data_IF_901769929559
#
_entry.id   IF_901769929559
#
_cell.length_a   1.000
_cell.length_b   1.000
_cell.length_c   1.000
_cell.angle_alpha   90.00
_cell.angle_beta   90.00
_cell.angle_gamma   90.00
#
_symmetry.space_group_name_H-M   'P 1'
#
loop_
_entity.id
_entity.type
_entity.pdbx_description
1 polymer ?
#
# COMPACT_ATOMS: atom_id res chain seq x y z
N UNK A 1 -15.97 90.27 -23.81
CA UNK A 1 -16.00 88.84 -24.00
C UNK A 1 -15.29 87.72 -23.06
N UNK A 2 -16.30 87.67 -22.02
CA UNK A 2 -15.66 86.95 -20.81
C UNK A 2 -16.60 85.63 -21.47
N UNK A 3 -15.59 84.53 -21.38
CA UNK A 3 -16.32 82.63 -21.55
C UNK A 3 -15.97 82.21 -20.01
N UNK A 4 -17.03 82.02 -19.90
CA UNK A 4 -17.15 80.97 -18.60
C UNK A 4 -16.80 79.50 -18.85
N UNK A 5 -16.00 78.68 -18.39
CA UNK A 5 -15.49 77.25 -18.48
C UNK A 5 -16.18 76.88 -16.97
N UNK A 6 -17.42 75.97 -17.33
CA UNK A 6 -17.87 75.25 -16.33
C UNK A 6 -17.43 74.12 -16.48
N UNK A 7 -16.56 73.89 -15.02
CA UNK A 7 -16.26 72.09 -14.67
C UNK A 7 -17.60 71.83 -13.74
N UNK A 8 -17.24 70.33 -15.17
CA UNK A 8 -18.71 69.14 -14.48
C UNK A 8 -17.72 68.63 -13.78
N UNK A 9 -18.14 68.44 -12.27
CA UNK A 9 -17.17 67.36 -11.17
C UNK A 9 -17.89 65.75 -11.44
N UNK A 10 -17.38 65.04 -11.45
CA UNK A 10 -17.45 63.93 -12.19
C UNK A 10 -17.49 62.66 -11.05
N UNK A 11 -18.42 62.58 -9.77
CA UNK A 11 -18.65 62.29 -8.74
C UNK A 11 -18.39 60.40 -8.94
N UNK A 12 -17.00 59.80 -8.92
CA UNK A 12 -16.87 58.45 -9.11
C UNK A 12 -17.31 57.78 -7.84
N UNK A 13 -18.93 57.06 -7.87
CA UNK A 13 -18.98 56.13 -6.81
C UNK A 13 -18.32 54.66 -7.31
N UNK A 14 -16.91 54.01 -6.13
CA UNK A 14 -16.70 53.34 -5.74
C UNK A 14 -17.46 52.24 -5.59
N UNK A 15 -18.27 51.01 -6.66
CA UNK A 15 -18.84 49.98 -5.56
C UNK A 15 -17.72 49.25 -5.08
N UNK A 16 -17.66 48.80 -3.86
CA UNK A 16 -17.07 47.87 -3.20
C UNK A 16 -18.21 46.91 -3.13
N UNK A 17 -17.76 45.71 -4.69
CA UNK A 17 -18.16 44.34 -4.78
C UNK A 17 -17.49 43.67 -3.75
N UNK A 18 -18.23 43.35 -2.62
CA UNK A 18 -17.56 42.60 -1.66
C UNK A 18 -17.49 40.87 -2.76
N UNK A 19 -16.65 40.43 -2.90
CA UNK A 19 -16.30 39.34 -3.76
C UNK A 19 -15.99 38.07 -2.40
N UNK A 20 -17.22 38.02 -2.38
CA UNK A 20 -17.12 36.66 -1.31
C UNK A 20 -16.27 35.67 -2.34
N UNK A 21 -14.91 35.50 -2.00
CA UNK A 21 -14.35 34.50 -2.02
C UNK A 21 -14.64 33.44 -1.51
N UNK A 22 -15.33 32.28 -1.72
CA UNK A 22 -15.14 30.96 -0.83
C UNK A 22 -13.84 30.59 -1.02
N UNK A 23 -12.95 30.98 -0.03
CA UNK A 23 -11.81 30.06 -0.25
C UNK A 23 -12.19 28.31 0.55
N UNK A 24 -11.91 27.70 -1.13
CA UNK A 24 -12.38 26.77 -0.90
C UNK A 24 -10.88 26.36 -0.24
N UNK A 25 -10.77 26.22 1.46
CA UNK A 25 -9.95 25.66 2.32
C UNK A 25 -9.76 24.10 1.71
N UNK A 26 -8.73 23.52 0.99
CA UNK A 26 -7.89 22.45 0.86
C UNK A 26 -8.50 21.62 2.16
N UNK A 27 -9.44 20.86 2.55
CA UNK A 27 -9.76 19.90 3.07
C UNK A 27 -8.01 19.01 3.57
N UNK A 28 -7.23 18.88 3.27
CA UNK A 28 -6.01 17.80 3.48
C UNK A 28 -4.84 19.79 3.67
N UNK A 29 -5.33 20.60 3.82
CA UNK A 29 -4.22 21.69 4.95
C UNK A 29 -3.51 21.84 5.95
N UNK A 30 -4.58 21.66 6.75
CA UNK A 30 -4.43 21.24 7.85
C UNK A 30 -4.01 19.67 8.48
N UNK A 31 -3.82 18.47 7.38
CA UNK A 31 -3.43 17.35 7.70
C UNK A 31 -1.71 17.81 7.40
N UNK A 32 -1.10 17.98 8.92
CA UNK A 32 0.30 18.01 9.14
C UNK A 32 0.88 16.83 8.08
N UNK A 33 1.71 17.72 7.24
CA UNK A 33 2.62 17.19 6.53
C UNK A 33 3.25 15.97 7.22
N UNK A 34 2.81 14.62 7.31
CA UNK A 34 3.29 13.28 8.01
C UNK A 34 4.58 13.52 7.35
N UNK A 35 5.37 13.79 8.02
CA UNK A 35 7.07 13.67 7.58
C UNK A 35 7.42 12.28 7.56
N UNK A 36 7.44 11.74 5.83
CA UNK A 36 7.73 9.66 6.18
C UNK A 36 8.62 10.00 7.53
N UNK A 37 8.67 8.91 8.25
CA UNK A 37 9.45 8.65 9.23
C UNK A 37 10.52 7.82 8.89
N UNK A 38 12.08 8.17 8.63
CA UNK A 38 12.70 6.98 8.39
C UNK A 38 12.74 5.97 9.25
N UNK A 39 12.00 4.23 9.00
CA UNK A 39 12.47 3.16 9.63
C UNK A 39 14.42 3.15 9.54
N UNK A 40 14.92 2.79 10.61
CA UNK A 40 16.28 2.55 10.98
C UNK A 40 15.94 1.59 10.28
N UNK A 41 17.73 0.83 10.23
CA UNK A 41 17.66 -0.48 9.32
C UNK A 41 17.60 -1.51 10.12
N UNK A 42 17.39 -1.42 11.24
CA UNK A 42 17.43 -2.55 12.29
C UNK A 42 15.73 -2.59 11.92
N UNK A 43 15.06 -1.60 12.39
CA UNK A 43 13.76 -1.87 12.01
C UNK A 43 13.11 -2.73 10.91
N UNK A 44 13.75 -1.75 9.78
CA UNK A 44 13.71 -2.35 8.00
C UNK A 44 13.36 -3.74 8.05
N UNK A 45 15.08 -5.06 8.92
CA UNK A 45 15.45 -5.86 8.65
C UNK A 45 14.44 -7.12 9.71
N UNK A 46 13.77 -6.48 11.00
CA UNK A 46 12.80 -6.77 11.62
C UNK A 46 11.21 -7.36 10.70
N UNK A 47 11.18 -6.20 10.25
CA UNK A 47 10.18 -6.09 9.33
C UNK A 47 10.17 -6.97 8.46
N UNK A 48 10.99 -6.81 7.49
CA UNK A 48 11.62 -7.42 6.48
C UNK A 48 11.76 -9.43 6.77
N UNK A 49 12.21 -9.47 7.91
CA UNK A 49 12.13 -10.96 8.02
C UNK A 49 10.58 -11.63 8.32
N UNK A 50 10.07 -10.80 9.07
CA UNK A 50 8.91 -11.21 9.88
C UNK A 50 8.18 -11.25 8.25
N UNK A 51 7.89 -10.76 7.12
CA UNK A 51 7.31 -10.64 6.36
C UNK A 51 7.92 -11.84 5.49
N UNK A 52 8.48 -12.03 5.04
CA UNK A 52 9.91 -13.28 4.19
C UNK A 52 9.32 -14.29 4.84
N UNK A 53 8.89 -14.36 6.36
CA UNK A 53 8.50 -15.45 7.04
C UNK A 53 6.60 -16.10 6.63
N UNK A 54 6.23 -14.66 6.89
CA UNK A 54 4.45 -14.80 6.68
C UNK A 54 4.39 -15.32 5.16
N UNK A 55 5.05 -14.76 4.23
CA UNK A 55 4.85 -14.76 2.49
C UNK A 55 5.88 -15.93 2.14
N UNK A 56 7.17 -16.97 2.78
CA UNK A 56 7.47 -17.59 2.11
C UNK A 56 7.59 -19.47 3.37
N UNK A 57 7.13 -18.80 4.81
CA UNK A 57 7.66 -19.87 5.23
C UNK A 57 9.05 -19.92 5.71
N UNK A 58 9.98 -19.06 4.99
CA UNK A 58 11.51 -19.06 4.91
C UNK A 58 12.05 -20.16 4.43
N UNK A 59 11.02 -20.05 3.41
CA UNK A 59 11.95 -21.27 2.29
C UNK A 59 11.63 -20.25 1.42
N UNK A 60 13.12 -20.22 0.77
CA UNK A 60 14.05 -19.05 -0.10
C UNK A 60 13.62 -19.48 -1.92
N UNK A 61 12.73 -20.82 -2.08
CA UNK A 61 12.41 -21.12 -3.12
C UNK A 61 10.71 -20.45 -3.73
N UNK A 62 10.63 -19.58 -2.14
CA UNK A 62 9.19 -19.19 -2.74
C UNK A 62 9.09 -17.72 -2.62
N UNK A 63 10.62 -17.27 -3.07
CA UNK A 63 11.20 -15.86 -3.39
C UNK A 63 10.63 -15.76 -4.76
N UNK A 64 10.42 -16.87 -5.71
CA UNK A 64 10.19 -16.88 -7.21
C UNK A 64 9.24 -18.12 -7.30
N UNK A 65 7.93 -17.51 -7.15
CA UNK A 65 7.38 -18.67 -7.49
C UNK A 65 6.48 -18.27 -8.41
N UNK A 66 5.52 -19.42 -9.04
CA UNK A 66 4.40 -19.26 -10.11
C UNK A 66 3.25 -20.51 -9.44
N UNK A 67 2.13 -19.55 -9.52
CA UNK A 67 1.24 -20.71 -8.20
C UNK A 67 0.84 -21.26 -10.03
N UNK A 68 -0.13 -22.92 -9.80
CA UNK A 68 -1.05 -23.24 -10.96
C UNK A 68 -2.12 -22.31 -11.34
N UNK A 69 -2.64 -21.63 -10.64
CA UNK A 69 -3.68 -20.78 -10.69
C UNK A 69 -3.39 -19.46 -11.58
N UNK A 70 -2.72 -18.58 -11.56
CA UNK A 70 -2.13 -17.79 -11.85
C UNK A 70 -1.71 -17.56 -12.94
N UNK A 71 -1.62 -16.73 -13.62
CA UNK A 71 -1.08 -16.19 -15.45
C UNK A 71 0.37 -15.54 -15.10
N UNK A 72 1.11 -15.25 -14.01
CA UNK A 72 2.48 -14.56 -13.90
C UNK A 72 2.94 -14.76 -12.71
N UNK A 73 4.27 -14.70 -12.40
CA UNK A 73 4.87 -15.28 -11.41
C UNK A 73 4.51 -14.10 -10.26
N UNK A 74 5.13 -14.84 -8.89
CA UNK A 74 5.10 -14.04 -8.03
C UNK A 74 6.65 -13.49 -7.44
N UNK A 75 6.68 -12.59 -7.27
CA UNK A 75 8.37 -11.88 -7.17
C UNK A 75 8.43 -11.86 -5.74
N UNK A 76 9.96 -12.11 -4.98
CA UNK A 76 10.10 -10.99 -3.85
C UNK A 76 9.32 -11.60 -2.48
N UNK A 77 9.46 -11.17 -1.16
CA UNK A 77 8.78 -10.73 -0.17
C UNK A 77 7.19 -10.46 -0.34
N UNK A 78 6.94 -9.60 -1.10
CA UNK A 78 5.80 -8.94 -1.28
C UNK A 78 5.27 -9.64 -2.68
N UNK A 79 5.27 -10.68 -2.63
CA UNK A 79 4.71 -11.16 -4.17
C UNK A 79 4.55 -10.62 -5.10
N UNK A 80 5.78 -9.77 -5.91
CA UNK A 80 5.21 -8.38 -6.64
C UNK A 80 5.01 -9.46 -8.54
N UNK A 81 3.78 -8.49 -8.68
CA UNK A 81 3.63 -9.68 -9.61
C UNK A 81 4.13 -8.61 -10.74
N UNK A 82 4.78 -9.92 -11.69
CA UNK A 82 5.37 -9.73 -13.10
C UNK A 82 4.76 -10.41 -14.63
N UNK A 83 3.71 -9.56 -15.29
CA UNK A 83 2.94 -10.17 -16.14
C UNK A 83 4.19 -10.81 -17.36
N UNK A 84 3.73 -11.73 -17.99
CA UNK A 84 4.08 -11.86 -19.54
C UNK A 84 3.83 -10.93 -20.50
N UNK A 85 4.76 -10.50 -21.11
CA UNK A 85 3.78 -10.04 -22.38
C UNK A 85 2.55 -10.34 -23.33
N UNK A 86 1.79 -9.35 -23.68
CA UNK A 86 0.41 -10.11 -23.88
C UNK A 86 -0.99 -10.02 -23.07
N UNK A 87 -0.52 -10.99 -21.56
CA UNK A 87 -1.15 -11.44 -20.79
C UNK A 87 -2.37 -9.87 -20.17
N UNK A 88 -3.57 -9.74 -20.27
CA UNK A 88 -4.39 -9.08 -19.41
C UNK A 88 -4.02 -8.99 -17.95
N UNK A 89 -3.86 -7.82 -17.76
CA UNK A 89 -3.62 -7.96 -16.25
C UNK A 89 -4.94 -7.56 -15.38
N UNK A 90 -5.19 -9.01 -14.78
CA UNK A 90 -6.15 -8.87 -13.51
C UNK A 90 -5.63 -8.32 -12.19
N UNK A 91 -4.17 -8.01 -12.00
CA UNK A 91 -4.10 -7.48 -10.85
C UNK A 91 -2.88 -6.12 -11.06
N UNK A 92 -2.45 -5.15 -9.94
CA UNK A 92 -1.80 -4.32 -10.32
C UNK A 92 -0.43 -5.05 -10.51
N UNK A 93 0.07 -4.93 -12.06
CA UNK A 93 1.85 -5.54 -11.87
C UNK A 93 2.23 -4.59 -11.19
N UNK A 94 2.80 -5.01 -10.39
CA UNK A 94 3.87 -4.27 -9.32
C UNK A 94 5.96 -4.64 -9.18
N UNK A 95 6.29 -5.67 -9.81
CA UNK A 95 7.61 -5.80 -10.51
C UNK A 95 8.53 -4.66 -11.16
N UNK A 96 7.69 -4.43 -11.94
CA UNK A 96 8.54 -3.06 -12.85
C UNK A 96 8.78 -2.06 -11.96
N UNK A 97 7.70 -2.06 -11.07
CA UNK A 97 7.85 -0.42 -10.27
C UNK A 97 8.91 -0.57 -9.27
N UNK A 98 9.40 -2.26 -8.16
CA UNK A 98 10.52 -2.39 -7.94
C UNK A 98 11.44 -2.54 -8.39
N UNK A 99 11.29 -2.96 -9.94
CA UNK A 99 12.70 -2.68 -10.43
C UNK A 99 13.39 -1.37 -10.88
N UNK A 100 11.89 -0.27 -10.63
CA UNK A 100 12.03 0.84 -11.11
C UNK A 100 13.00 1.80 -9.99
N UNK A 101 12.45 1.29 -8.80
CA UNK A 101 12.76 1.67 -7.23
C UNK A 101 14.81 1.15 -7.16
N UNK A 102 14.89 -0.62 -7.65
CA UNK A 102 16.22 -0.65 -7.27
C UNK A 102 17.07 0.60 -7.92
N UNK A 103 16.60 0.67 -9.43
CA UNK A 103 17.74 1.47 -9.81
C UNK A 103 17.64 3.12 -9.36
N UNK A 104 16.31 3.53 -9.02
CA UNK A 104 16.29 5.22 -8.41
C UNK A 104 17.11 5.13 -7.36
N UNK A 105 17.44 3.52 -6.41
CA UNK A 105 18.05 3.89 -5.16
C UNK A 105 19.53 3.00 -5.55
N UNK A 106 19.91 3.26 -6.81
CA UNK A 106 21.35 3.15 -6.92
C UNK A 106 22.29 1.29 -6.66
N UNK A 107 20.79 0.74 -6.69
CA UNK A 107 20.84 -1.13 -6.28
C UNK A 107 21.65 -1.41 -7.60
N UNK A 108 23.10 -1.99 -7.50
CA UNK A 108 23.14 -3.22 -8.35
C UNK A 108 22.58 -3.86 -9.31
N UNK A 109 21.74 -4.19 -10.28
CA UNK A 109 20.80 -4.57 -10.68
C UNK A 109 21.18 -5.59 -11.91
N UNK A 110 20.77 -6.76 -12.52
CA UNK A 110 21.83 -7.41 -13.53
C UNK A 110 21.00 -6.68 -14.67
N UNK A 111 21.94 -6.05 -16.00
CA UNK A 111 21.35 -5.39 -16.78
C UNK A 111 19.96 -5.93 -17.52
N UNK A 112 20.01 -7.06 -17.70
CA UNK A 112 18.84 -7.99 -18.41
C UNK A 112 17.84 -7.38 -17.79
N UNK A 113 17.61 -7.35 -16.38
CA UNK A 113 16.51 -7.03 -15.50
C UNK A 113 16.38 -5.39 -16.04
N UNK A 114 17.11 -4.80 -15.87
CA UNK A 114 16.95 -3.55 -16.26
C UNK A 114 16.43 -3.32 -17.90
N UNK A 115 16.56 -4.22 -18.58
CA UNK A 115 16.52 -4.37 -20.01
C UNK A 115 14.88 -4.94 -20.56
N UNK A 116 14.81 -5.49 -19.01
CA UNK A 116 13.67 -6.48 -19.39
C UNK A 116 11.84 -5.58 -18.81
N UNK A 117 12.00 -4.57 -17.75
CA UNK A 117 11.39 -4.62 -17.04
C UNK A 117 10.13 -3.76 -17.75
N UNK A 118 10.30 -3.50 -18.51
CA UNK A 118 8.76 -2.69 -19.73
C UNK A 118 8.40 -3.83 -20.66
N UNK A 119 9.27 -4.95 -20.57
CA UNK A 119 8.70 -5.63 -21.97
C UNK A 119 7.78 -6.77 -21.48
N UNK A 120 7.41 -7.04 -20.14
CA UNK A 120 7.03 -7.81 -19.26
C UNK A 120 7.91 -9.01 -18.94
N UNK A 121 7.37 -10.60 -18.04
CA UNK A 121 8.28 -11.71 -17.58
C UNK A 121 8.75 -11.92 -18.66
N UNK A 122 10.14 -12.70 -18.81
CA UNK A 122 11.05 -13.38 -19.71
C UNK A 122 10.57 -14.78 -19.21
N UNK A 123 9.48 -14.84 -19.22
CA UNK A 123 9.02 -16.29 -19.17
C UNK A 123 7.60 -16.42 -19.39
N UNK A 124 7.41 -16.99 -20.70
CA UNK A 124 5.45 -17.05 -21.27
C UNK A 124 4.69 -17.74 -20.57
N UNK A 125 4.95 -18.34 -19.65
CA UNK A 125 4.51 -19.12 -18.76
C UNK A 125 4.68 -20.37 -17.33
N UNK A 126 4.19 -20.79 -16.79
CA UNK A 126 4.47 -21.84 -15.77
C UNK A 126 5.73 -22.38 -16.06
N UNK A 127 5.42 -23.22 -17.00
CA UNK A 127 6.28 -24.56 -17.87
C UNK A 127 7.68 -23.88 -17.65
N UNK A 128 7.77 -22.66 -18.49
CA UNK A 128 8.96 -22.38 -18.99
C UNK A 128 9.55 -22.01 -18.12
N UNK A 129 9.19 -20.91 -17.17
CA UNK A 129 9.21 -20.56 -15.34
C UNK A 129 10.23 -21.89 -14.74
N UNK A 130 9.29 -22.60 -14.74
CA UNK A 130 10.12 -24.01 -13.63
C UNK A 130 11.14 -24.67 -14.63
N UNK A 131 11.40 -24.47 -15.93
CA UNK A 131 12.48 -25.14 -16.66
C UNK A 131 13.85 -23.84 -16.22
N UNK A 132 13.30 -23.10 -16.03
CA UNK A 132 14.54 -21.90 -16.12
C UNK A 132 15.49 -22.08 -15.07
N UNK A 133 14.96 -22.54 -13.58
CA UNK A 133 15.02 -22.27 -12.51
C UNK A 133 16.91 -22.59 -12.34
N UNK A 134 17.62 -23.21 -12.81
CA UNK A 134 19.12 -23.22 -13.26
C UNK A 134 19.67 -21.89 -14.28
N UNK A 135 18.68 -21.11 -14.72
CA UNK A 135 19.33 -20.04 -15.90
C UNK A 135 20.27 -19.57 -14.62
N UNK A 136 20.81 -18.83 -15.42
CA UNK A 136 22.09 -17.54 -14.47
C UNK A 136 20.91 -16.43 -14.09
N UNK A 137 19.78 -16.09 -14.91
CA UNK A 137 18.84 -14.49 -14.59
C UNK A 137 18.39 -15.32 -13.76
N UNK A 138 17.39 -16.27 -14.03
CA UNK A 138 16.76 -16.83 -12.48
C UNK A 138 17.68 -16.81 -11.15
N UNK A 139 18.83 -17.20 -11.62
CA UNK A 139 19.94 -17.60 -10.11
C UNK A 139 20.30 -16.27 -9.60
N UNK A 140 20.35 -15.09 -10.90
CA UNK A 140 20.93 -13.48 -10.23
C UNK A 140 19.49 -13.29 -9.75
N UNK A 141 17.95 -13.31 -10.09
CA UNK A 141 17.29 -12.20 -10.02
C UNK A 141 16.75 -12.78 -8.18
N UNK A 142 16.63 -14.39 -8.42
CA UNK A 142 16.62 -14.90 -6.59
C UNK A 142 17.73 -14.86 -5.66
N UNK A 143 19.05 -14.09 -6.49
CA UNK A 143 20.06 -13.53 -4.98
C UNK A 143 19.69 -12.46 -4.73
N UNK A 144 19.36 -11.36 -6.21
CA UNK A 144 19.14 -10.51 -5.70
C UNK A 144 17.66 -9.80 -5.12
N UNK A 145 16.70 -10.78 -4.82
CA UNK A 145 15.54 -10.53 -3.95
C UNK A 145 15.64 -10.99 -2.79
N UNK A 146 16.60 -11.98 -2.33
CA UNK A 146 16.91 -12.43 -0.64
C UNK A 146 18.00 -11.61 -0.18
N UNK A 147 18.79 -10.90 -1.25
CA UNK A 147 19.85 -10.03 -0.36
C UNK A 147 19.25 -8.19 -0.37
N UNK A 148 18.33 -7.99 -1.26
CA UNK A 148 17.44 -6.68 -0.90
C UNK A 148 15.89 -6.85 0.03
N UNK A 149 15.95 -7.52 1.13
CA UNK A 149 14.82 -7.61 1.57
C UNK A 149 14.68 -6.40 2.25
N UNK A 150 15.22 -5.78 2.74
CA UNK A 150 15.14 -4.69 3.88
C UNK A 150 14.22 -3.48 2.75
N UNK A 151 15.00 -3.10 1.22
CA UNK A 151 14.81 -2.32 0.66
C UNK A 151 13.33 -2.61 -0.10
N UNK A 152 13.21 -3.79 0.01
CA UNK A 152 11.79 -4.37 -0.93
C UNK A 152 10.36 -4.09 0.63
N UNK A 153 11.04 -3.93 1.81
CA UNK A 153 10.37 -3.55 2.87
C UNK A 153 10.16 -1.96 2.83
N UNK A 154 11.12 -1.27 2.60
CA UNK A 154 11.18 0.25 2.61
C UNK A 154 10.26 0.93 0.85
N UNK A 155 9.96 -0.17 0.34
CA UNK A 155 9.14 0.39 -0.96
C UNK A 155 7.78 0.07 -0.63
N UNK A 156 7.32 -0.85 0.16
CA UNK A 156 5.85 -0.77 0.70
C UNK A 156 5.77 0.17 2.02
N UNK A 157 6.91 -0.14 2.86
CA UNK A 157 6.49 1.38 3.23
C UNK A 157 6.01 3.02 2.47
N UNK A 158 6.82 3.52 1.64
CA UNK A 158 6.53 4.30 0.50
C UNK A 158 5.24 4.39 0.24
N UNK A 159 5.32 3.00 -0.59
CA UNK A 159 3.67 2.71 -1.02
C UNK A 159 2.54 2.84 -0.35
N UNK A 160 2.72 2.40 1.39
CA UNK A 160 1.52 2.69 2.51
C UNK A 160 1.72 4.60 2.43
N UNK A 161 2.50 4.95 2.88
CA UNK A 161 2.84 6.21 2.73
C UNK A 161 1.49 6.84 1.32
N UNK A 162 2.09 6.77 0.55
CA UNK A 162 1.25 7.29 -0.90
C UNK A 162 -0.40 6.97 -0.89
N UNK A 163 -0.52 5.64 0.13
CA UNK A 163 -2.07 5.33 -0.01
C UNK A 163 -2.47 6.03 0.50
N UNK A 164 -2.27 6.42 2.31
CA UNK A 164 -3.20 6.93 3.06
C UNK A 164 -4.00 8.26 2.06
N UNK A 165 -3.24 9.22 1.75
CA UNK A 165 -4.29 10.44 1.46
C UNK A 165 -5.28 9.54 0.36
N UNK A 166 -5.16 9.11 -0.69
CA UNK A 166 -6.39 8.31 -1.22
C UNK A 166 -6.99 7.35 -0.48
N UNK A 167 -6.65 6.64 0.51
CA UNK A 167 -7.73 5.85 1.22
C UNK A 167 -8.54 7.19 2.07
N UNK A 168 -8.64 8.21 2.86
CA UNK A 168 -8.77 8.91 3.52
C UNK A 168 -9.75 9.91 2.14
N UNK A 169 -8.86 9.97 1.24
CA UNK A 169 -9.90 10.84 0.47
C UNK A 169 -11.33 10.18 -0.27
N UNK A 170 -11.02 8.29 -0.12
CA UNK A 170 -11.92 7.41 -0.86
C UNK A 170 -13.39 7.90 -0.01
N UNK A 171 -13.14 8.16 1.67
CA UNK A 171 -14.05 8.13 2.33
C UNK A 171 -15.56 9.61 2.75
N UNK A 172 -16.18 9.32 3.16
CA UNK A 172 -17.10 10.49 3.85
C UNK A 172 -16.83 11.54 4.41
N UNK A 173 -16.34 12.79 4.40
CA UNK A 173 -16.18 14.00 5.36
C UNK A 173 -16.06 13.63 6.88
N UNK A 174 -16.42 12.81 7.46
CA UNK A 174 -17.26 13.13 9.13
C UNK A 174 -16.35 11.60 8.96
N UNK A 175 -16.21 10.68 8.23
CA UNK A 175 -14.92 9.41 8.34
C UNK A 175 -13.85 10.07 8.73
N UNK A 176 -13.09 10.30 8.16
CA UNK A 176 -11.92 10.59 7.63
C UNK A 176 -11.03 11.06 8.58
N UNK A 177 -11.77 12.06 10.42
CA UNK A 177 -10.72 12.37 10.91
C UNK A 177 -10.65 10.23 11.63
N UNK A 178 -11.42 10.08 11.98
CA UNK A 178 -11.07 9.01 12.87
C UNK A 178 -10.69 8.30 12.27
N UNK A 179 -10.34 7.63 10.85
CA UNK A 179 -9.06 6.70 10.00
C UNK A 179 -7.79 7.53 10.53
N UNK A 180 -7.24 8.81 10.10
CA UNK A 180 -6.03 9.23 10.27
C UNK A 180 -6.17 8.72 11.61
N UNK A 181 -6.86 9.00 13.00
CA UNK A 181 -6.62 9.09 14.14
C UNK A 181 -6.13 8.29 14.34
N UNK A 182 -6.65 7.01 13.53
CA UNK A 182 -6.63 5.24 14.14
C UNK A 182 -4.66 4.66 13.59
N UNK A 183 -4.65 5.57 12.25
CA UNK A 183 -3.40 5.41 11.42
C UNK A 183 -2.21 5.84 12.05
N UNK A 184 -2.37 7.42 12.36
CA UNK A 184 -1.38 8.64 13.55
C UNK A 184 -0.78 7.46 14.56
N UNK A 185 -2.19 6.81 14.82
CA UNK A 185 -1.71 6.22 16.23
C UNK A 185 -1.52 5.18 16.22
N UNK A 186 -0.88 4.03 15.50
CA UNK A 186 -0.40 2.73 14.96
C UNK A 186 1.04 3.64 14.20
N UNK A 187 1.10 4.39 14.21
CA UNK A 187 2.56 5.29 13.18
C UNK A 187 3.14 5.48 14.43
N UNK A 188 2.85 6.23 15.57
CA UNK A 188 3.42 6.47 16.40
C UNK A 188 3.27 5.56 17.55
N UNK A 189 3.15 4.55 17.38
CA UNK A 189 3.51 3.06 18.50
C UNK A 189 4.81 2.48 17.98
N UNK A 190 5.48 2.19 18.76
CA UNK A 190 6.27 1.26 18.68
C UNK A 190 6.34 0.27 17.93
N UNK A 191 6.79 -0.44 17.00
CA UNK A 191 6.51 -1.50 16.48
C UNK A 191 5.14 -1.52 15.64
N UNK A 192 4.41 -0.33 15.17
CA UNK A 192 2.84 -0.16 14.20
C UNK A 192 3.08 0.09 13.00
N UNK A 193 4.78 0.19 12.50
CA UNK A 193 4.47 -0.34 10.87
C UNK A 193 4.77 -1.35 10.56
N UNK A 194 4.91 -2.47 11.20
CA UNK A 194 4.76 -3.51 11.31
C UNK A 194 3.61 -3.90 10.27
N UNK A 195 2.10 -3.87 11.22
CA UNK A 195 0.90 -4.66 10.83
C UNK A 195 0.16 -3.69 10.10
N UNK A 196 0.92 -2.07 9.60
CA UNK A 196 0.29 -1.38 8.57
C UNK A 196 0.68 -1.62 7.35
N UNK A 197 2.40 -1.88 7.42
CA UNK A 197 2.80 -2.19 5.99
C UNK A 197 2.39 -3.91 5.68
N UNK A 198 2.08 -4.88 6.23
CA UNK A 198 2.01 -6.12 5.96
C UNK A 198 0.61 -5.84 6.11
N UNK A 199 -0.50 -5.73 6.58
CA UNK A 199 -1.52 -5.82 5.94
C UNK A 199 -1.76 -4.93 4.70
N UNK A 200 -1.41 -3.93 4.57
CA UNK A 200 -1.45 -3.33 3.22
C UNK A 200 -0.99 -4.41 2.38
N UNK A 201 -0.23 -4.82 2.44
CA UNK A 201 0.56 -5.90 0.98
C UNK A 201 -0.38 -6.95 1.20
N UNK A 202 -0.80 -7.51 2.07
CA UNK A 202 -1.53 -8.60 2.30
C UNK A 202 -2.95 -8.42 1.67
N UNK A 203 -3.61 -7.61 1.58
CA UNK A 203 -5.06 -7.00 1.51
C UNK A 203 -5.74 -5.71 0.74
N UNK A 204 -4.57 -5.26 0.51
CA UNK A 204 -4.74 -3.91 -0.10
C UNK A 204 -5.44 -2.69 0.08
N UNK A 205 -5.72 -1.50 -0.37
CA UNK A 205 -6.30 -0.22 0.20
C UNK A 205 -7.62 -1.07 0.69
N UNK A 206 -8.33 -1.45 0.11
CA UNK A 206 -10.02 -1.33 0.29
C UNK A 206 -10.77 -0.94 -0.32
N UNK A 207 -10.38 0.04 -1.54
CA UNK A 207 -10.87 1.17 -2.31
C UNK A 207 -11.28 0.76 -3.46
N UNK A 208 -10.72 -0.65 -3.79
CA UNK A 208 -11.23 -1.11 -5.23
C UNK A 208 -12.71 -1.59 -5.13
N UNK A 209 -13.12 -2.10 -6.41
CA UNK A 209 -14.70 -3.06 -6.43
C UNK A 209 -14.03 -4.21 -6.06
N UNK A 210 -12.54 -4.79 -6.58
CA UNK A 210 -12.47 -6.10 -7.03
C UNK A 210 -11.98 -6.78 -5.28
N UNK A 211 -11.76 -5.84 -4.07
CA UNK A 211 -11.89 -5.56 -3.17
C UNK A 211 -12.68 -5.84 -2.19
N UNK A 212 -13.60 -6.08 -2.92
CA UNK A 212 -15.54 -6.30 -1.80
C UNK A 212 -16.34 -7.64 -2.52
N UNK A 213 -16.75 -7.90 -1.46
CA UNK A 213 -18.39 -8.83 -1.33
C UNK A 213 -19.32 -8.11 -0.90
N UNK A 214 -20.75 -8.27 -1.85
CA UNK A 214 -21.51 -7.40 -1.10
C UNK A 214 -21.59 -5.98 -0.51
N UNK A 215 -20.68 -5.04 -1.26
CA UNK A 215 -19.91 -3.92 -0.56
C UNK A 215 -19.17 -4.20 0.60
N UNK A 216 -18.93 -4.60 0.90
CA UNK A 216 -18.19 -5.30 2.23
C UNK A 216 -16.86 -5.10 1.91
N UNK A 217 -15.71 -4.20 1.94
CA UNK A 217 -14.46 -4.07 1.64
C UNK A 217 -13.53 -5.35 2.66
N UNK A 218 -12.41 -5.34 2.69
CA UNK A 218 -11.66 -5.93 3.23
C UNK A 218 -9.92 -5.10 3.60
N UNK A 219 -9.78 -4.71 3.17
CA UNK A 219 -8.50 -4.06 3.36
C UNK A 219 -8.25 -2.98 4.16
N UNK A 220 -6.85 -2.12 4.35
CA UNK A 220 -6.17 -1.10 5.43
C UNK A 220 -7.49 -0.54 5.96
N UNK A 221 -8.27 0.26 4.84
CA UNK A 221 -9.40 1.29 5.13
C UNK A 221 -10.32 0.50 6.10
N UNK A 222 -10.78 -0.94 5.55
CA UNK A 222 -11.84 -1.15 6.37
C UNK A 222 -11.75 -1.59 8.25
N UNK A 223 -10.05 -2.05 8.24
CA UNK A 223 -9.61 -2.40 8.95
C UNK A 223 -9.45 -1.13 10.26
N UNK A 224 -8.66 0.35 9.59
CA UNK A 224 -8.85 1.62 10.46
C UNK A 224 -10.01 1.78 10.46
N UNK A 225 -11.04 1.81 9.57
CA UNK A 225 -12.61 2.13 10.27
C UNK A 225 -13.06 1.49 10.91
N UNK A 226 -13.23 0.17 11.08
CA UNK A 226 -13.45 -1.00 11.82
C UNK A 226 -12.62 -0.93 14.12
N UNK A 227 -11.61 -0.14 13.94
CA UNK A 227 -10.82 0.27 15.07
C UNK A 227 -11.75 1.62 16.07
N UNK A 228 -11.85 0.98 17.28
CA UNK A 228 -12.16 2.00 18.12
C UNK A 228 -11.14 3.20 17.80
N UNK A 229 -11.65 4.22 18.73
CA UNK A 229 -10.51 5.12 18.78
C UNK A 229 -9.85 4.97 19.61
N UNK A 230 -8.29 4.75 19.70
CA UNK A 230 -7.02 4.74 19.90
C UNK A 230 -5.92 5.81 20.33
N UNK A 231 -5.10 5.66 21.44
CA UNK A 231 -3.95 6.29 21.61
C UNK A 231 -2.96 5.80 21.38
N UNK A 232 -1.79 6.25 20.66
CA UNK A 232 -0.33 5.37 20.67
C UNK A 232 -0.19 4.62 21.81
N UNK A 233 0.30 3.40 21.38
CA UNK A 233 0.76 2.33 22.73
C UNK A 233 0.66 1.59 22.27
N UNK A 234 1.07 0.17 22.96
CA UNK A 234 0.80 -1.60 22.73
C UNK A 234 -0.68 -1.82 22.74
N UNK A 235 -1.48 -1.21 22.68
CA UNK A 235 -3.40 -0.87 23.34
C UNK A 235 -3.39 -0.89 21.59
N UNK A 236 -2.87 0.33 20.95
CA UNK A 236 -3.54 0.74 19.26
C UNK A 236 -2.60 -1.23 18.36
N UNK A 237 -2.10 -1.57 18.82
CA UNK A 237 -1.58 -2.57 18.08
C UNK A 237 -2.69 -3.94 18.30
N UNK A 238 -2.75 -4.49 19.41
CA UNK A 238 -4.06 -4.71 20.23
C UNK A 238 -5.41 -4.76 19.29
N UNK A 239 -5.65 -3.47 19.11
CA UNK A 239 -6.55 -3.21 18.83
C UNK A 239 -7.06 -3.23 17.38
N UNK A 240 -6.13 -3.05 16.24
CA UNK A 240 -5.61 -3.34 14.95
C UNK A 240 -5.75 -4.90 14.65
N UNK A 241 -4.95 -5.65 15.40
CA UNK A 241 -5.24 -6.85 15.50
C UNK A 241 -6.51 -7.62 15.45
N UNK A 242 -7.48 -7.16 16.35
CA UNK A 242 -8.97 -7.11 16.74
C UNK A 242 -9.74 -6.92 15.53
N UNK A 243 -9.39 -5.50 15.17
CA UNK A 243 -10.36 -4.85 14.03
C UNK A 243 -9.84 -5.99 12.50
N UNK A 244 -8.81 -6.10 12.65
CA UNK A 244 -8.26 -6.78 10.86
C UNK A 244 -8.64 -8.55 11.15
N UNK A 245 -8.85 -9.62 12.40
CA UNK A 245 -9.27 -10.32 12.40
C UNK A 245 -11.16 -10.48 12.28
N UNK A 246 -11.55 -9.25 12.57
CA UNK A 246 -12.97 -9.04 12.54
C UNK A 246 -13.49 -8.77 11.03
N UNK A 247 -12.61 -7.79 10.39
CA UNK A 247 -12.66 -7.39 8.80
C UNK A 247 -12.78 -8.63 7.64
N UNK A 248 -11.83 -9.47 8.07
CA UNK A 248 -11.21 -11.15 7.79
C UNK A 248 -12.61 -11.82 7.94
N UNK A 249 -12.82 -12.29 9.24
CA UNK A 249 -14.36 -12.53 9.79
C UNK A 249 -15.77 -12.50 8.53
N UNK A 250 -15.67 -11.17 8.75
CA UNK A 250 -16.66 -10.71 7.73
C UNK A 250 -16.67 -10.93 6.01
N UNK A 251 -15.37 -10.69 5.70
CA UNK A 251 -14.89 -11.06 4.28
C UNK A 251 -15.55 -12.86 3.71
N UNK A 252 -14.99 -13.39 4.86
CA UNK A 252 -15.66 -14.92 4.94
C UNK A 252 -17.07 -14.97 4.78
N UNK A 253 -17.57 -14.15 5.77
CA UNK A 253 -18.97 -14.68 5.54
C UNK A 253 -19.94 -14.00 4.08
N UNK A 254 -19.06 -12.91 3.89
CA UNK A 254 -19.52 -12.04 2.81
C UNK A 254 -19.19 -13.12 1.29
N UNK A 255 -17.66 -14.01 1.76
CA UNK A 255 -17.87 -14.79 0.18
C UNK A 255 -18.55 -15.94 -0.62
N UNK A 256 -18.45 -15.80 -1.99
CA UNK A 256 -19.25 -16.75 -2.64
C UNK A 256 -18.79 -17.84 -1.95
N UNK A 257 -19.50 -18.89 -2.16
CA UNK A 257 -19.45 -20.68 -1.23
C UNK A 257 -18.31 -21.12 -2.29
N UNK A 258 -18.56 -21.19 -3.19
CA UNK A 258 -17.51 -21.78 -4.38
C UNK A 258 -15.96 -21.68 -4.25
N UNK A 259 -15.67 -19.95 -3.62
CA UNK A 259 -14.39 -19.65 -3.20
C UNK A 259 -13.57 -20.19 -2.21
N UNK A 260 -14.70 -20.70 -1.11
CA UNK A 260 -14.29 -21.63 0.22
C UNK A 260 -13.11 -21.36 1.30
N UNK A 261 -13.87 -19.68 1.43
CA UNK A 261 -12.77 -18.92 2.26
C UNK A 261 -12.16 -19.26 3.28
N UNK A 262 -13.17 -19.86 3.68
CA UNK A 262 -13.52 -20.38 5.27
C UNK A 262 -11.77 -21.11 5.64
N UNK A 263 -11.63 -21.90 4.57
CA UNK A 263 -10.00 -22.75 4.85
C UNK A 263 -9.03 -21.87 5.13
N UNK A 264 -9.14 -20.58 4.65
CA UNK A 264 -7.74 -19.83 4.78
C UNK A 264 -7.64 -19.20 6.28
N UNK A 265 -8.91 -19.04 7.16
CA UNK A 265 -9.30 -18.23 8.17
C UNK A 265 -8.40 -18.46 9.05
N UNK A 266 -7.87 -19.55 9.29
CA UNK A 266 -6.93 -20.29 10.58
C UNK A 266 -5.62 -19.38 10.26
N UNK A 267 -4.84 -19.06 8.94
CA UNK A 267 -3.81 -18.74 8.96
C UNK A 267 -3.94 -17.45 8.54
N UNK A 268 -5.21 -17.07 8.37
CA UNK A 268 -5.27 -15.61 8.47
C UNK A 268 -5.55 -14.82 9.68
N UNK A 269 -6.02 -15.55 10.68
CA UNK A 269 -6.18 -15.02 12.25
C UNK A 269 -4.50 -15.60 12.81
N UNK A 270 -3.94 -16.53 12.64
CA UNK A 270 -1.95 -16.90 13.16
C UNK A 270 -1.83 -15.26 12.85
N UNK A 271 -1.55 -14.77 11.52
CA UNK A 271 -1.04 -13.95 10.74
C UNK A 271 -1.46 -12.53 11.75
N UNK A 272 -2.75 -12.21 12.24
CA UNK A 272 -3.67 -11.24 12.31
C UNK A 272 -2.87 -10.94 13.82
N UNK A 273 -2.91 -12.17 14.41
CA UNK A 273 -2.14 -12.33 15.91
C UNK A 273 -0.88 -11.67 16.13
N UNK A 274 -0.61 -12.04 15.19
CA UNK A 274 1.09 -11.25 15.18
C UNK A 274 1.56 -9.96 15.23
N UNK A 275 0.24 -8.97 15.08
CA UNK A 275 0.22 -7.38 14.61
C UNK A 275 0.10 -6.97 16.28
N UNK A 276 -0.58 -7.79 17.30
CA UNK A 276 -1.03 -7.53 18.66
C UNK A 276 0.16 -7.13 19.65
N UNK A 277 1.34 -7.28 18.86
CA UNK A 277 2.96 -7.05 19.95
C UNK A 277 3.73 -6.44 18.84
N UNK A 278 4.63 -5.63 19.78
CA UNK A 278 5.69 -5.15 19.00
C UNK A 278 6.85 -6.06 18.81
N UNK A 279 7.55 -6.30 16.93
CA UNK A 279 8.40 -7.34 17.17
C UNK A 279 9.65 -6.85 17.74
N UNK A 280 10.10 -5.40 18.16
CA UNK A 280 11.10 -4.84 19.02
C UNK A 280 10.89 -3.85 19.83
#
# INVERSE_FOLDING_TARGET
MNRLKLFATAMIVLIFMDGCTKTTTDPYADMEEVTRPKLTTYELNVISDKIYMNETSGNPEYLMYWSKNEVFPSLGIGHFIWYPAGIPKRFDETFPAMIQYYIDNKVEIPQWLVYQKDKGAPWSNRATFEKSRNDKEFIELKYLLMNTKGLQTQFFFDRLHDSIPEIVKYVAPEKRQHITDNYNALAKTKGGWYPLIDYINFKGKGIKSTERYNNQGWGLLQVLETMQPVQPGPYALQEFSRAAQSVLQRRIQNSPPENNEQQWLAGWTARTNSYATSLY
#
